data_IF_944410604470
#
_entry.id   IF_944410604470
#
_cell.length_a   1.000
_cell.length_b   1.000
_cell.length_c   1.000
_cell.angle_alpha   90.00
_cell.angle_beta   90.00
_cell.angle_gamma   90.00
#
_symmetry.space_group_name_H-M   'P 1'
#
loop_
_entity.id
_entity.type
_entity.pdbx_description
1 polymer ?
#
# COMPACT_ATOMS: atom_id res chain seq x y z
N UNK A 1 -5.22 -12.42 5.01
CA UNK A 1 -6.56 -12.61 5.46
C UNK A 1 -7.44 -11.81 4.28
N UNK A 2 -7.14 -10.51 4.11
CA UNK A 2 -8.22 -9.50 2.96
C UNK A 2 -7.67 -9.94 1.77
N UNK A 3 -6.85 -10.45 0.79
CA UNK A 3 -6.76 -11.84 -0.20
C UNK A 3 -7.74 -12.56 -0.31
N UNK A 4 -7.94 -13.07 0.87
CA UNK A 4 -8.75 -14.80 0.93
C UNK A 4 -10.37 -14.38 0.85
N UNK A 5 -10.35 -13.18 2.16
CA UNK A 5 -11.90 -12.60 2.15
C UNK A 5 -12.37 -12.28 0.90
N UNK A 6 -11.29 -11.16 0.21
CA UNK A 6 -12.24 -10.93 -1.46
C UNK A 6 -12.78 -11.93 -2.00
N UNK A 7 -11.38 -12.93 -2.13
CA UNK A 7 -11.40 -13.98 -3.41
C UNK A 7 -12.74 -15.24 -3.15
N UNK A 8 -13.12 -15.06 -1.88
CA UNK A 8 -14.02 -16.15 -1.37
C UNK A 8 -15.77 -15.22 -1.16
N UNK A 9 -16.03 -14.09 -0.44
CA UNK A 9 -16.90 -13.49 -0.41
C UNK A 9 -17.30 -12.69 -1.66
N UNK A 10 -16.22 -12.22 -2.42
CA UNK A 10 -17.16 -11.50 -3.60
C UNK A 10 -17.89 -12.28 -4.58
N UNK A 11 -18.98 -11.35 -5.05
CA UNK A 11 -19.84 -11.34 -5.66
C UNK A 11 -19.35 -11.84 -7.13
N UNK A 12 -18.65 -11.53 -7.87
CA UNK A 12 -17.87 -12.44 -8.91
C UNK A 12 -17.22 -13.50 -8.46
N UNK A 13 -16.83 -14.33 -9.58
CA UNK A 13 -16.09 -15.31 -9.55
C UNK A 13 -14.26 -15.09 -9.19
N UNK A 14 -13.68 -15.52 -8.64
CA UNK A 14 -12.23 -15.05 -8.46
C UNK A 14 -11.09 -14.62 -9.92
N UNK A 15 -11.62 -15.63 -11.25
CA UNK A 15 -11.71 -15.84 -12.20
C UNK A 15 -11.31 -14.39 -12.74
N UNK A 16 -12.86 -13.70 -12.84
CA UNK A 16 -13.09 -12.52 -13.67
C UNK A 16 -12.93 -11.24 -12.71
N UNK A 17 -12.52 -11.59 -11.57
CA UNK A 17 -11.82 -10.52 -10.24
C UNK A 17 -10.61 -10.24 -10.69
N UNK A 18 -9.67 -11.50 -11.42
CA UNK A 18 -8.64 -11.02 -11.48
C UNK A 18 -8.50 -10.88 -13.10
N UNK A 19 -9.09 -11.33 -13.84
CA UNK A 19 -8.52 -11.20 -15.49
C UNK A 19 -9.66 -10.30 -15.87
N UNK A 20 -11.15 -9.87 -15.59
CA UNK A 20 -12.31 -9.40 -15.89
C UNK A 20 -12.64 -7.94 -15.24
N UNK A 21 -13.72 -7.30 -15.97
CA UNK A 21 -13.81 -5.74 -15.37
C UNK A 21 -14.89 -5.86 -15.04
N UNK A 22 -15.07 -5.19 -13.73
CA UNK A 22 -16.58 -5.07 -13.25
C UNK A 22 -17.54 -4.10 -14.57
N UNK A 23 -19.11 -4.62 -13.68
CA UNK A 23 -19.88 -3.83 -14.04
C UNK A 23 -20.64 -2.43 -13.91
N UNK A 24 -21.12 -1.74 -14.22
CA UNK A 24 -21.76 -0.42 -13.59
C UNK A 24 -22.39 -1.01 -11.85
N UNK A 25 -22.15 -1.94 -11.38
CA UNK A 25 -22.51 -2.46 -9.93
C UNK A 25 -21.43 -1.86 -9.51
N UNK A 26 -22.04 -1.13 -8.07
CA UNK A 26 -21.53 -0.46 -7.00
C UNK A 26 -20.44 -1.19 -6.32
N UNK A 27 -21.10 -2.55 -6.02
CA UNK A 27 -20.74 -3.59 -5.06
C UNK A 27 -18.85 -4.38 -6.20
N UNK A 28 -19.41 -4.64 -7.41
CA UNK A 28 -18.45 -4.51 -8.30
C UNK A 28 -17.08 -4.02 -8.34
N UNK A 29 -17.72 -2.43 -8.64
CA UNK A 29 -16.34 -2.00 -8.45
C UNK A 29 -15.96 -1.55 -7.27
N UNK A 30 -16.45 -1.51 -6.53
CA UNK A 30 -15.48 -1.72 -4.83
C UNK A 30 -14.83 -2.76 -4.54
N UNK A 31 -15.33 -3.82 -4.61
CA UNK A 31 -15.13 -5.40 -4.79
C UNK A 31 -13.18 -5.71 -5.86
N UNK A 32 -13.63 -4.80 -6.60
CA UNK A 32 -12.75 -5.06 -7.75
C UNK A 32 -11.24 -3.89 -7.32
N UNK A 33 -11.61 -2.58 -6.89
CA UNK A 33 -10.72 -1.54 -6.55
C UNK A 33 -9.70 -2.29 -4.79
N UNK A 34 -10.69 -3.43 -4.08
CA UNK A 34 -10.13 -3.57 -3.42
C UNK A 34 -8.99 -4.74 -3.49
N UNK A 35 -9.48 -5.53 -4.59
CA UNK A 35 -8.54 -6.68 -4.98
C UNK A 35 -7.36 -5.96 -5.38
N UNK A 36 -7.32 -4.80 -6.46
CA UNK A 36 -6.71 -4.68 -6.77
C UNK A 36 -5.46 -3.91 -5.83
N UNK A 37 -5.61 -3.76 -4.48
CA UNK A 37 -4.87 -2.80 -3.76
C UNK A 37 -4.02 -3.94 -2.68
N UNK A 38 -5.39 -4.90 -2.37
CA UNK A 38 -4.68 -6.24 -1.72
C UNK A 38 -3.69 -6.91 -2.64
N UNK A 39 -3.60 -7.31 -3.72
CA UNK A 39 -2.96 -7.82 -4.49
C UNK A 39 -1.86 -7.08 -4.36
N UNK A 40 -1.42 -5.35 -4.52
CA UNK A 40 0.08 -5.04 -4.97
C UNK A 40 0.38 -4.64 -3.85
N UNK A 41 -0.25 -4.70 -2.49
CA UNK A 41 0.12 -4.51 -1.19
C UNK A 41 1.00 -5.77 -0.88
N UNK A 42 0.06 -6.94 -1.24
CA UNK A 42 1.08 -8.07 -0.74
C UNK A 42 2.40 -8.00 -1.50
N UNK A 43 2.01 -8.65 -3.15
CA UNK A 43 3.30 -8.34 -4.21
C UNK A 43 4.38 -7.31 -3.01
N UNK A 44 4.27 -6.27 -3.26
CA UNK A 44 4.95 -5.07 -2.50
C UNK A 44 5.72 -5.26 -1.48
N UNK A 45 4.82 -5.61 -0.36
CA UNK A 45 5.33 -6.43 0.94
C UNK A 45 6.58 -7.02 0.46
N UNK A 46 6.74 -8.41 0.12
CA UNK A 46 7.06 -9.14 -0.47
C UNK A 46 8.88 -8.83 -1.12
N UNK A 47 8.44 -7.99 -1.91
CA UNK A 47 9.33 -7.43 -3.04
C UNK A 47 10.09 -6.14 -2.20
N UNK A 48 9.67 -5.23 -1.13
CA UNK A 48 9.96 -4.45 -0.18
C UNK A 48 10.65 -5.46 0.92
N UNK A 49 10.70 -6.64 1.31
CA UNK A 49 11.07 -6.98 2.06
C UNK A 49 12.30 -7.65 1.84
N UNK A 50 12.42 -8.25 0.68
CA UNK A 50 13.57 -9.25 -0.35
C UNK A 50 14.74 -7.78 -0.15
N UNK A 51 14.39 -6.61 -0.94
CA UNK A 51 15.15 -5.39 -1.11
C UNK A 51 15.47 -4.55 0.57
N UNK A 52 15.19 -4.92 1.20
CA UNK A 52 15.53 -4.76 2.48
C UNK A 52 16.52 -5.38 3.11
N UNK A 53 16.28 -6.68 2.93
CA UNK A 53 17.28 -7.77 3.65
C UNK A 53 19.15 -7.31 2.48
N UNK A 54 18.40 -7.16 0.94
CA UNK A 54 19.72 -7.20 0.33
C UNK A 54 20.40 -5.73 0.89
N UNK A 55 19.82 -4.90 0.86
CA UNK A 55 20.37 -3.14 1.33
C UNK A 55 21.11 -3.51 2.96
N UNK A 56 20.50 -4.27 3.62
CA UNK A 56 20.86 -4.53 5.46
C UNK A 56 22.18 -5.58 4.95
N UNK A 57 22.14 -6.50 3.55
CA UNK A 57 23.63 -7.61 3.91
C UNK A 57 24.62 -7.03 3.18
N UNK A 58 24.42 -6.08 2.49
CA UNK A 58 25.24 -5.32 1.59
C UNK A 58 26.47 -4.97 2.27
N UNK A 59 27.85 -5.18 1.67
CA UNK A 59 29.13 -5.13 2.67
C UNK A 59 29.56 -3.76 2.36
N UNK A 60 28.66 -2.78 2.30
CA UNK A 60 28.99 -1.07 2.04
C UNK A 60 28.58 -0.64 4.14
N UNK A 61 29.12 0.63 3.87
CA UNK A 61 29.81 1.23 5.18
C UNK A 61 27.85 1.67 5.56
N UNK A 62 28.24 1.82 6.55
CA UNK A 62 26.42 2.38 7.55
C UNK A 62 25.33 3.43 6.79
N UNK A 63 26.39 4.30 6.94
CA UNK A 63 25.91 5.09 6.24
C UNK A 63 25.28 5.60 4.99
N UNK A 64 25.57 4.84 4.58
CA UNK A 64 25.57 4.54 2.96
C UNK A 64 24.41 4.07 2.61
N UNK A 65 24.33 3.00 4.13
CA UNK A 65 23.07 2.12 3.74
C UNK A 65 22.07 2.64 4.38
N UNK A 66 21.81 3.25 5.36
CA UNK A 66 21.14 4.31 5.36
C UNK A 66 20.34 5.22 4.33
N UNK A 67 20.99 5.99 3.51
CA UNK A 67 20.72 7.24 2.39
C UNK A 67 20.49 6.24 1.77
N UNK A 68 21.45 5.22 1.34
CA UNK A 68 20.30 3.97 0.20
C UNK A 68 18.98 3.73 0.28
N UNK A 69 18.80 3.25 1.84
CA UNK A 69 17.62 2.76 2.35
C UNK A 69 16.31 3.72 2.11
N UNK A 70 16.26 4.89 2.95
CA UNK A 70 15.78 5.97 2.67
C UNK A 70 15.26 6.55 1.43
N UNK A 71 15.75 6.75 0.32
CA UNK A 71 15.89 7.23 -0.57
C UNK A 71 15.16 6.32 -1.37
N UNK A 72 15.74 4.37 -1.37
CA UNK A 72 15.34 3.63 -2.31
C UNK A 72 13.57 3.57 -1.81
N UNK A 73 13.43 3.32 -0.76
CA UNK A 73 12.28 3.20 0.00
C UNK A 73 11.27 4.33 -0.41
N UNK A 74 11.51 5.52 -0.67
CA UNK A 74 10.91 6.46 -0.85
C UNK A 74 10.09 6.24 -2.21
N UNK A 75 11.38 6.17 -3.19
CA UNK A 75 10.73 5.70 -4.68
C UNK A 75 9.64 4.12 -4.92
N UNK A 76 9.98 3.45 -3.96
CA UNK A 76 9.27 2.09 -4.07
C UNK A 76 7.79 2.52 -3.98
N UNK A 77 7.59 3.84 -3.06
CA UNK A 77 6.41 3.58 -2.42
C UNK A 77 5.40 4.35 -3.57
N UNK A 78 6.12 5.83 -4.05
CA UNK A 78 5.50 6.16 -5.56
C UNK A 78 5.84 5.12 -6.36
N UNK A 79 6.40 3.97 -6.92
CA UNK A 79 5.99 3.36 -7.34
C UNK A 79 4.87 1.93 -6.96
N UNK A 80 4.61 1.87 -5.95
CA UNK A 80 3.68 1.55 -5.36
C UNK A 80 2.63 1.94 -6.11
N UNK A 81 2.29 3.00 -5.22
CA UNK A 81 1.03 3.89 -5.88
C UNK A 81 0.61 4.06 -7.38
N UNK A 82 1.69 4.32 -8.00
CA UNK A 82 1.58 3.88 -9.80
C UNK A 82 1.05 3.11 -9.87
N UNK A 83 1.53 1.90 -9.46
CA UNK A 83 1.10 0.37 -10.08
C UNK A 83 -0.37 0.30 -9.57
N UNK A 84 -0.45 1.35 -8.01
CA UNK A 84 -2.55 0.80 -8.31
C UNK A 84 -3.18 1.78 -8.87
N UNK A 85 -3.00 2.70 -9.51
CA UNK A 85 -3.15 3.81 -10.40
C UNK A 85 -3.28 3.16 -11.57
N UNK A 86 -2.03 2.70 -11.77
CA UNK A 86 -2.26 2.11 -13.37
C UNK A 86 -3.09 1.09 -13.76
N UNK A 87 -3.12 -0.01 -12.82
CA UNK A 87 -4.03 -1.08 -12.56
C UNK A 87 -5.81 -0.62 -12.32
N UNK A 88 -6.27 0.30 -11.41
CA UNK A 88 -7.39 0.65 -11.68
C UNK A 88 -7.59 1.44 -13.23
N UNK A 89 -6.89 2.09 -14.15
CA UNK A 89 -6.86 2.28 -15.27
C UNK A 89 -7.37 0.83 -16.41
N UNK A 90 -6.56 0.08 -15.66
CA UNK A 90 -6.66 -0.81 -16.78
C UNK A 90 -7.82 -1.88 -16.37
N UNK A 91 -8.13 -1.70 -15.26
CA UNK A 91 -9.62 -2.40 -14.73
C UNK A 91 -11.17 -1.50 -15.15
N UNK A 92 -10.88 -0.18 -15.53
CA UNK A 92 -11.58 0.75 -15.64
C UNK A 92 -12.38 0.67 -14.14
N UNK A 93 -12.16 0.23 -13.24
CA UNK A 93 -12.69 0.48 -11.85
C UNK A 93 -12.78 2.23 -10.81
N UNK A 94 -13.66 2.19 -10.52
CA UNK A 94 -13.76 3.05 -9.60
C UNK A 94 -12.82 3.07 -8.78
N UNK A 95 -12.08 4.27 -8.07
CA UNK A 95 -11.08 3.77 -6.81
C UNK A 95 -12.00 4.15 -5.19
N UNK A 96 -12.34 3.24 -4.44
CA UNK A 96 -12.88 3.16 -3.38
C UNK A 96 -12.17 3.74 -2.32
N UNK A 97 -13.00 4.45 -1.37
CA UNK A 97 -12.46 5.72 -0.36
C UNK A 97 -11.05 4.99 0.11
N UNK A 98 -11.39 3.39 0.67
CA UNK A 98 -9.87 2.95 1.53
C UNK A 98 -8.60 2.57 0.56
N UNK A 99 -9.09 2.66 -0.65
CA UNK A 99 -7.65 2.53 -1.93
C UNK A 99 -7.50 3.70 -2.14
N UNK A 100 -8.15 5.24 -1.75
CA UNK A 100 -7.40 6.25 -2.14
C UNK A 100 -6.89 6.27 -0.33
N UNK A 101 -7.12 6.28 0.37
CA UNK A 101 -6.39 6.30 1.76
C UNK A 101 -5.14 5.61 1.37
N UNK A 102 -5.13 4.39 1.27
CA UNK A 102 -3.86 3.57 1.14
C UNK A 102 -2.83 4.31 0.31
N UNK A 103 -3.47 5.00 -0.91
CA UNK A 103 -2.63 6.01 -2.01
C UNK A 103 -2.12 7.34 -1.40
N UNK A 104 -3.24 8.01 -0.08
CA UNK A 104 -2.68 9.01 0.75
C UNK A 104 -1.73 9.13 1.57
N UNK A 105 -1.91 7.59 2.24
CA UNK A 105 -0.81 6.99 3.55
C UNK A 105 0.94 6.56 3.03
N UNK A 106 0.72 5.81 1.44
CA UNK A 106 1.72 5.80 0.62
C UNK A 106 2.40 7.05 0.62
N UNK A 107 1.63 8.28 0.20
CA UNK A 107 2.20 9.08 0.19
C UNK A 107 2.98 9.72 1.09
N UNK A 108 2.18 9.50 1.96
CA UNK A 108 3.24 10.30 3.58
C UNK A 108 4.61 9.51 4.34
N UNK A 109 3.86 8.17 3.91
CA UNK A 109 5.14 7.49 3.97
C UNK A 109 6.21 7.56 2.92
N UNK A 110 6.09 7.98 1.92
CA UNK A 110 7.23 8.39 0.62
C UNK A 110 7.96 9.96 1.22
N UNK A 111 6.93 10.72 1.85
CA UNK A 111 7.71 11.85 1.97
C UNK A 111 8.12 12.06 3.37
N UNK A 112 8.13 10.98 4.71
CA UNK A 112 8.77 10.44 5.54
C UNK A 112 9.95 9.84 5.59
N UNK A 113 10.13 9.17 4.40
CA UNK A 113 11.43 8.45 4.30
C UNK A 113 12.25 9.62 3.48
N UNK A 114 11.92 10.55 2.53
CA UNK A 114 12.56 11.28 1.71
C UNK A 114 13.56 12.49 3.06
N UNK A 115 12.52 13.07 4.02
CA UNK A 115 12.13 14.08 5.07
C UNK A 115 13.81 13.27 5.56
N UNK A 116 13.66 12.23 6.26
CA UNK A 116 14.73 11.06 6.91
C UNK A 116 15.61 11.01 6.03
N UNK A 117 16.14 10.92 4.29
CA UNK A 117 17.05 10.71 3.82
C UNK A 117 17.93 12.01 3.60
N UNK A 118 16.98 13.52 3.64
CA UNK A 118 17.40 14.96 3.52
C UNK A 118 18.11 15.41 4.97
N UNK A 119 17.49 14.69 6.52
CA UNK A 119 18.20 14.79 7.58
C UNK A 119 19.24 14.12 7.45
N UNK A 120 19.21 12.78 7.16
CA UNK A 120 20.28 12.32 7.03
C UNK A 120 21.38 12.75 5.91
N UNK A 121 21.61 13.14 4.67
CA UNK A 121 22.17 12.90 3.53
C UNK A 121 22.78 13.87 3.23
N UNK A 122 21.87 15.28 2.93
CA UNK A 122 22.13 16.48 3.66
C UNK A 122 22.39 17.40 4.28
N UNK A 123 21.16 17.57 5.58
CA UNK A 123 22.26 17.99 6.84
C UNK A 123 23.25 17.27 7.43
N UNK A 124 23.32 16.12 7.36
CA UNK A 124 23.85 15.31 8.45
C UNK A 124 24.06 14.95 10.04
N UNK A 125 22.55 15.38 10.31
CA UNK A 125 22.10 15.40 11.27
C UNK A 125 21.01 14.17 11.74
N UNK A 126 20.86 14.09 12.63
CA UNK A 126 20.09 12.95 13.60
C UNK A 126 18.48 13.55 14.34
N UNK A 127 17.96 14.57 13.98
CA UNK A 127 16.77 15.48 14.76
C UNK A 127 15.57 14.16 14.63
N UNK A 128 15.38 13.54 13.65
CA UNK A 128 14.04 12.73 13.52
C UNK A 128 14.32 11.51 14.36
N UNK A 129 15.27 10.87 14.76
CA UNK A 129 15.58 9.42 15.19
C UNK A 129 14.57 9.18 15.80
N UNK A 130 14.24 10.10 17.09
CA UNK A 130 13.00 9.53 18.03
C UNK A 130 11.73 9.75 17.47
N UNK A 131 11.38 9.94 16.42
CA UNK A 131 9.74 10.63 15.88
C UNK A 131 9.71 9.49 14.65
N UNK A 132 10.61 9.36 13.92
CA UNK A 132 10.84 8.56 12.63
C UNK A 132 10.31 7.03 13.24
N UNK A 133 10.45 6.74 14.09
CA UNK A 133 10.03 5.17 14.38
C UNK A 133 8.81 5.54 14.32
N UNK A 134 7.90 6.09 15.29
CA UNK A 134 6.42 6.29 15.71
C UNK A 134 5.61 6.56 14.63
N UNK A 135 6.16 7.75 13.54
CA UNK A 135 5.77 8.28 12.50
C UNK A 135 5.74 6.80 11.11
N UNK A 136 6.56 5.73 11.03
CA UNK A 136 6.13 4.73 10.22
C UNK A 136 5.45 4.01 10.72
N UNK A 137 5.34 3.72 11.95
CA UNK A 137 4.69 2.64 12.87
C UNK A 137 3.02 3.19 12.32
N UNK A 138 2.52 4.15 13.05
CA UNK A 138 1.65 4.78 12.58
C UNK A 138 1.16 5.08 11.42
N UNK A 139 1.95 5.19 10.28
CA UNK A 139 1.15 4.90 8.34
C UNK A 139 1.15 3.20 8.37
N UNK A 140 1.85 2.37 8.90
CA UNK A 140 1.98 1.19 8.69
C UNK A 140 0.88 0.94 9.28
N UNK A 141 0.08 0.58 10.46
CA UNK A 141 -0.83 0.17 11.19
C UNK A 141 -2.09 0.96 10.68
N UNK A 142 -2.03 2.28 10.18
CA UNK A 142 -3.27 2.75 9.42
C UNK A 142 -3.56 2.22 8.07
N UNK A 143 -2.71 1.93 7.17
CA UNK A 143 -2.83 1.60 6.06
C UNK A 143 -2.98 -0.17 6.23
N UNK A 144 -3.12 -1.00 6.99
CA UNK A 144 -3.22 -1.94 7.63
C UNK A 144 -4.67 -2.34 7.81
N UNK A 145 -4.97 -1.41 8.57
CA UNK A 145 -6.26 -1.38 8.80
C UNK A 145 -7.31 -0.66 8.00
N UNK A 146 -6.69 0.25 6.49
CA UNK A 146 -7.44 0.50 5.79
C UNK A 146 -7.58 -0.78 4.80
N UNK A 147 -6.90 -1.56 4.79
CA UNK A 147 -6.82 -2.85 3.80
C UNK A 147 -7.71 -3.93 4.56
N UNK A 148 -7.22 -3.85 5.87
CA UNK A 148 -8.32 -4.80 6.94
C UNK A 148 -9.76 -4.54 6.94
N UNK A 149 -10.37 -3.12 6.46
CA UNK A 149 -11.37 -2.74 6.66
C UNK A 149 -12.77 -3.85 6.09
N UNK A 150 -11.95 -3.99 4.61
CA UNK A 150 -13.12 -4.90 3.78
C UNK A 150 -12.79 -5.89 4.33
N UNK A 151 -12.23 -7.04 4.55
CA UNK A 151 -12.87 -8.38 5.33
C UNK A 151 -13.71 -8.36 6.46
N UNK A 152 -13.60 -7.48 7.37
CA UNK A 152 -14.30 -6.99 8.71
C UNK A 152 -15.19 -6.92 8.12
N UNK A 153 -15.90 -5.82 7.29
CA UNK A 153 -16.72 -5.28 6.90
C UNK A 153 -17.74 -6.54 6.02
N UNK A 154 -17.00 -7.56 5.27
CA UNK A 154 -18.08 -8.60 4.96
C UNK A 154 -18.32 -10.03 5.90
N UNK A 155 -17.11 -9.89 6.79
CA UNK A 155 -17.69 -10.87 8.12
C UNK A 155 -18.73 -10.64 9.08
N UNK A 156 -19.11 -9.36 8.86
CA UNK A 156 -20.04 -8.51 9.43
C UNK A 156 -21.74 -8.49 8.08
N UNK A 157 -21.13 -8.99 7.23
CA UNK A 157 -22.21 -9.72 6.13
C UNK A 157 -22.84 -8.28 5.58
N UNK A 158 -22.27 -7.20 5.75
CA UNK A 158 -22.49 -5.99 5.44
C UNK A 158 -22.24 -5.48 4.17
N UNK A 159 -23.41 -5.13 2.89
CA UNK A 159 -23.40 -4.71 1.56
C UNK A 159 -22.83 -3.10 1.15
N UNK A 160 -21.70 -3.26 0.60
CA UNK A 160 -20.89 -1.67 0.52
C UNK A 160 -22.00 -0.46 -0.06
N UNK A 161 -22.29 0.12 0.47
CA UNK A 161 -22.81 1.68 0.41
C UNK A 161 -22.40 2.23 -0.42
N UNK A 162 -22.91 3.75 -0.84
CA UNK A 162 -22.14 5.59 -1.21
C UNK A 162 -21.19 5.94 -0.32
N UNK A 163 -21.21 5.41 0.68
CA UNK A 163 -19.83 5.64 1.69
C UNK A 163 -18.52 5.48 1.51
N UNK A 164 -18.67 3.93 0.43
CA UNK A 164 -16.96 3.43 0.39
C UNK A 164 -16.58 4.05 -1.11
N UNK A 165 -17.36 4.93 -2.20
CA UNK A 165 -16.87 5.61 -2.51
C UNK A 165 -16.46 7.02 -2.97
#
# INVERSE_FOLDING_TARGET
MALVALICFAKQPAKEMLAGRPTSDLREQVEHSLLIVAVISFSFHFIGRISSDAIIGASIDKDTKLKLYYFFFAFYELVYVAAILKWHQYKNCMMAKYARYVCYLSAVMATILLTRYVDRAVFETNILDSVYGFLVAGVNVLTMLAIGAYPAYRLFRLIPDKKWV
#
